data_IF_732763882658
#
_entry.id   IF_732763882658
#
_cell.length_a   1.000
_cell.length_b   1.000
_cell.length_c   1.000
_cell.angle_alpha   90.00
_cell.angle_beta   90.00
_cell.angle_gamma   90.00
#
_symmetry.space_group_name_H-M   'P 1'
#
loop_
_entity.id
_entity.type
_entity.pdbx_description
1 polymer ?
#
# COMPACT_ATOMS: atom_id res chain seq x y z
N UNK A 1 15.88 -33.63 -2.28
CA UNK A 1 14.39 -33.19 -1.32
C UNK A 1 14.08 -32.28 -0.79
N UNK A 2 15.22 -31.05 -0.51
CA UNK A 2 15.24 -30.38 0.38
C UNK A 2 15.01 -28.81 -0.72
N UNK A 3 15.67 -28.77 -1.67
CA UNK A 3 15.65 -27.20 -2.58
C UNK A 3 14.23 -26.88 -3.19
N UNK A 4 13.29 -27.91 -3.72
CA UNK A 4 12.12 -27.88 -4.52
C UNK A 4 11.24 -27.61 -3.47
N UNK A 5 11.56 -28.06 -2.03
CA UNK A 5 10.50 -27.40 -0.96
C UNK A 5 10.42 -26.13 -0.43
N UNK A 6 12.01 -25.59 -0.44
CA UNK A 6 12.16 -24.26 0.04
C UNK A 6 12.04 -23.19 -0.96
N UNK A 7 11.68 -23.50 -2.28
CA UNK A 7 11.68 -22.88 -3.32
C UNK A 7 9.96 -23.00 -3.60
N UNK A 8 9.31 -24.08 -2.85
CA UNK A 8 7.71 -23.93 -3.03
C UNK A 8 7.50 -22.92 -1.66
N UNK A 9 7.62 -23.39 -1.20
CA UNK A 9 7.53 -22.70 0.25
C UNK A 9 7.98 -20.82 -0.05
N UNK A 10 8.86 -20.47 -0.46
CA UNK A 10 9.36 -18.96 -0.71
C UNK A 10 8.00 -18.47 -2.00
N UNK A 11 7.90 -19.36 -2.77
CA UNK A 11 6.86 -18.54 -3.74
C UNK A 11 5.82 -18.58 -3.40
N UNK A 12 5.09 -19.48 -2.37
CA UNK A 12 3.80 -19.22 -1.45
C UNK A 12 3.62 -18.44 -0.65
N UNK A 13 4.78 -18.34 -0.34
CA UNK A 13 5.28 -16.97 0.72
C UNK A 13 5.27 -15.48 0.00
N UNK A 14 6.20 -15.56 -1.23
CA UNK A 14 5.92 -13.61 -1.74
C UNK A 14 4.38 -14.04 -2.69
N UNK A 15 3.49 -14.96 -3.03
CA UNK A 15 2.02 -15.18 -3.59
C UNK A 15 1.13 -14.19 -2.06
N UNK A 16 1.63 -14.97 -1.27
CA UNK A 16 1.42 -14.08 -0.11
C UNK A 16 1.23 -13.12 0.22
N UNK A 17 2.42 -12.50 0.54
CA UNK A 17 2.81 -10.84 0.41
C UNK A 17 2.12 -10.24 -1.02
N UNK A 18 2.04 -10.63 -1.90
CA UNK A 18 2.01 -9.88 -2.79
C UNK A 18 0.64 -9.36 -2.44
N UNK A 19 -0.29 -10.48 -2.48
CA UNK A 19 -1.98 -10.29 -2.24
C UNK A 19 -2.38 -9.32 -1.38
N UNK A 20 -1.63 -9.28 -0.09
CA UNK A 20 -1.35 -8.22 1.15
C UNK A 20 -1.03 -7.31 0.78
N UNK A 21 0.03 -7.21 0.04
CA UNK A 21 0.41 -5.28 0.02
C UNK A 21 -0.41 -5.26 -1.57
N UNK A 22 -0.76 -5.80 -2.28
CA UNK A 22 -1.37 -5.17 -3.68
C UNK A 22 -2.60 -4.38 -3.49
N UNK A 23 -3.89 -4.62 -2.62
CA UNK A 23 -4.44 -3.45 -2.09
C UNK A 23 -4.18 -2.27 -1.37
N UNK A 24 -3.26 -2.21 -0.04
CA UNK A 24 -2.75 -1.28 0.27
C UNK A 24 -1.56 -0.18 -0.89
N UNK A 25 -0.97 -0.68 -1.26
CA UNK A 25 -0.29 0.33 -2.54
C UNK A 25 -1.18 0.51 -3.66
N UNK A 26 -2.13 0.08 -3.76
CA UNK A 26 -2.67 0.29 -5.22
C UNK A 26 -3.88 1.77 -4.90
N UNK A 27 -4.17 1.60 -3.51
CA UNK A 27 -4.60 2.76 -2.46
C UNK A 27 -4.19 3.90 -2.26
N UNK A 28 -2.62 3.54 -1.73
CA UNK A 28 -1.60 4.79 -1.55
C UNK A 28 -1.33 5.04 -2.75
N UNK A 29 -1.46 4.41 -4.33
CA UNK A 29 -0.77 5.41 -5.14
C UNK A 29 -1.75 6.41 -5.88
N UNK A 30 -3.33 5.44 -5.83
CA UNK A 30 -4.43 6.47 -5.95
C UNK A 30 -4.80 7.66 -5.50
N UNK A 31 -4.63 7.61 -4.03
CA UNK A 31 -4.63 8.63 -3.50
C UNK A 31 -3.82 9.79 -3.33
N UNK A 32 -1.79 9.19 -3.07
CA UNK A 32 -0.75 9.93 -3.47
C UNK A 32 -0.68 10.58 -4.61
N UNK A 33 -1.67 10.40 -5.63
CA UNK A 33 -1.88 10.47 -7.28
C UNK A 33 -2.98 11.93 -7.73
N UNK A 34 -3.83 11.25 -6.57
CA UNK A 34 -5.12 12.53 -6.42
C UNK A 34 -4.59 14.17 -5.77
N UNK A 35 -3.80 14.24 -4.54
CA UNK A 35 -2.75 14.84 -3.95
C UNK A 35 -2.15 15.23 -4.47
N UNK A 36 -1.31 14.60 -5.27
CA UNK A 36 -0.45 15.37 -6.13
C UNK A 36 -0.62 15.93 -7.10
N UNK A 37 -1.69 15.88 -7.86
CA UNK A 37 -2.30 17.00 -8.97
C UNK A 37 -3.03 18.09 -8.17
N UNK A 38 -3.61 18.23 -6.99
CA UNK A 38 -4.42 19.22 -5.85
C UNK A 38 -3.65 19.89 -5.90
N UNK A 39 -2.11 19.59 -5.31
CA UNK A 39 -1.03 20.60 -5.12
C UNK A 39 -0.58 20.70 -6.14
N UNK A 40 0.09 19.98 -7.42
CA UNK A 40 0.41 20.77 -8.47
C UNK A 40 -0.74 21.92 -9.64
N UNK A 41 -2.39 21.84 -9.16
CA UNK A 41 -3.21 22.95 -9.94
C UNK A 41 -3.01 24.13 -9.14
N UNK A 42 -3.33 23.58 -6.92
CA UNK A 42 -2.82 25.25 -6.72
C UNK A 42 -1.73 25.94 -6.22
N UNK A 43 -0.74 25.31 -7.00
CA UNK A 43 1.03 25.54 -6.16
C UNK A 43 1.29 25.31 -5.11
N UNK A 44 0.42 24.66 -4.41
CA UNK A 44 0.70 24.54 -2.57
C UNK A 44 1.78 23.24 -2.64
N UNK A 45 3.15 23.53 -2.54
CA UNK A 45 4.28 22.65 -2.33
C UNK A 45 4.52 22.66 -0.69
N UNK A 46 3.27 22.41 -0.34
CA UNK A 46 3.79 22.05 1.60
C UNK A 46 3.24 20.59 1.53
N UNK A 47 4.78 20.35 1.90
CA UNK A 47 5.20 18.45 2.21
C UNK A 47 4.46 18.08 3.36
N UNK A 48 3.77 18.78 4.01
CA UNK A 48 2.84 18.30 5.58
C UNK A 48 1.41 18.01 4.68
N UNK A 49 0.91 18.37 3.87
CA UNK A 49 -0.42 18.73 2.91
C UNK A 49 -0.54 17.33 1.97
N UNK A 50 0.94 16.94 1.86
CA UNK A 50 0.82 15.53 0.98
C UNK A 50 0.91 14.50 2.01
N UNK A 51 1.13 14.51 3.26
CA UNK A 51 1.93 13.53 4.27
C UNK A 51 0.51 13.45 4.96
N UNK A 52 -0.29 14.36 5.43
CA UNK A 52 -1.59 13.91 6.34
C UNK A 52 -2.68 13.08 5.50
N UNK A 53 -3.25 13.35 4.56
CA UNK A 53 -4.22 12.70 3.78
C UNK A 53 -3.94 11.38 3.53
N UNK A 54 -2.46 11.01 2.86
CA UNK A 54 -1.50 9.46 2.73
C UNK A 54 -2.17 8.91 4.16
N UNK A 55 -1.54 9.31 5.27
CA UNK A 55 -1.68 9.12 6.49
C UNK A 55 -2.94 8.62 6.62
N UNK A 56 -3.79 9.23 6.62
CA UNK A 56 -5.03 8.56 7.18
C UNK A 56 -6.13 7.49 6.45
N UNK A 57 -5.32 8.17 5.05
CA UNK A 57 -6.31 6.91 4.03
C UNK A 57 -5.15 5.44 4.51
N UNK A 58 -4.55 5.27 4.71
CA UNK A 58 -3.18 3.90 4.82
C UNK A 58 -3.87 3.14 6.31
N UNK A 59 -3.94 4.77 7.50
CA UNK A 59 -4.39 4.12 8.29
C UNK A 59 -5.87 3.10 8.45
N UNK A 60 -7.11 3.82 7.80
CA UNK A 60 -8.29 3.51 8.03
C UNK A 60 -8.24 2.36 6.72
N UNK A 61 -7.10 2.05 5.81
CA UNK A 61 -7.33 0.87 4.96
C UNK A 61 -6.35 -0.24 5.53
N UNK A 62 -5.37 -0.30 6.44
CA UNK A 62 -5.37 -1.20 7.24
C UNK A 62 -5.79 -1.88 8.22
N UNK A 63 -6.84 -0.90 8.82
CA UNK A 63 -7.92 -1.41 9.80
C UNK A 63 -9.22 -2.19 9.26
N UNK A 64 -9.23 -1.76 7.75
CA UNK A 64 -10.69 -2.20 6.79
C UNK A 64 -9.49 -4.10 6.97
N UNK A 65 -8.76 -3.94 6.19
CA UNK A 65 -7.45 -5.08 5.38
C UNK A 65 -6.97 -5.95 6.80
N UNK A 66 -7.04 -5.29 8.41
CA UNK A 66 -6.57 -5.97 9.59
C UNK A 66 -7.67 -7.79 9.61
N UNK A 67 -8.89 -7.12 9.61
CA UNK A 67 -9.76 -8.45 9.39
C UNK A 67 -9.39 -9.42 7.95
N UNK A 68 -8.63 -9.27 7.24
CA UNK A 68 -8.22 -10.17 6.04
C UNK A 68 -6.69 -10.24 6.02
N UNK A 69 -6.16 -9.68 6.64
CA UNK A 69 -5.01 -9.76 7.28
C UNK A 69 -4.55 -11.06 8.01
N UNK A 70 -5.21 -11.04 9.08
CA UNK A 70 -5.73 -12.01 10.15
C UNK A 70 -6.16 -13.03 10.08
#
# INVERSE_FOLDING_TARGET
MTDVFAIGVARQALWTVLLLAGPPLLVGLVVGLFVSVIQATTQIQEQTLTFVPKLVVVSVLLIVLASWLL
#
